data_IF_197128591443
#
_entry.id   IF_197128591443
#
_cell.length_a   1.000
_cell.length_b   1.000
_cell.length_c   1.000
_cell.angle_alpha   90.00
_cell.angle_beta   90.00
_cell.angle_gamma   90.00
#
_symmetry.space_group_name_H-M   'P 1'
#
loop_
_entity.id
_entity.type
_entity.pdbx_description
1 polymer ?
#
# COMPACT_ATOMS: atom_id res chain seq x y z
N UNK A 1 5.52 -2.23 19.08
CA UNK A 1 6.63 -2.87 19.41
C UNK A 1 7.60 -3.15 18.21
N UNK A 2 7.14 -3.93 17.21
CA UNK A 2 7.96 -4.47 16.21
C UNK A 2 8.52 -3.34 14.85
N UNK A 3 7.83 -2.16 15.01
CA UNK A 3 8.70 -1.54 14.39
C UNK A 3 10.01 -1.07 13.96
N UNK A 4 10.55 -1.36 12.79
CA UNK A 4 11.88 -1.31 12.71
C UNK A 4 12.66 -2.15 12.84
N UNK A 5 12.47 -3.56 13.26
CA UNK A 5 13.18 -5.03 13.24
C UNK A 5 13.42 -5.08 11.72
N UNK A 6 14.64 -5.42 11.02
CA UNK A 6 15.33 -5.37 9.99
C UNK A 6 14.67 -6.95 8.80
N UNK A 7 13.92 -7.53 9.91
CA UNK A 7 12.91 -8.37 9.13
C UNK A 7 12.01 -7.84 8.53
N UNK A 8 11.70 -6.44 8.83
CA UNK A 8 10.04 -6.21 8.22
C UNK A 8 10.23 -5.73 7.12
N UNK A 9 9.31 -5.94 5.74
CA UNK A 9 9.71 -5.40 4.32
C UNK A 9 8.81 -4.60 3.95
N UNK A 10 7.92 -4.12 5.45
CA UNK A 10 7.19 -2.73 5.27
C UNK A 10 7.12 -2.62 6.82
N UNK A 11 6.37 -1.30 7.50
CA UNK A 11 6.26 -1.00 8.66
C UNK A 11 4.61 -1.69 9.08
N UNK A 12 4.85 -2.04 10.19
CA UNK A 12 2.96 -2.50 10.47
C UNK A 12 2.29 -1.69 10.43
N UNK A 13 0.93 -1.97 9.39
CA UNK A 13 0.08 -1.49 8.67
C UNK A 13 -1.20 -1.70 9.54
N UNK A 14 -1.61 -0.68 9.93
CA UNK A 14 -2.38 -0.57 11.23
C UNK A 14 -3.85 0.27 10.27
N UNK A 15 -4.27 0.61 8.97
CA UNK A 15 -4.98 1.10 8.32
C UNK A 15 -5.72 0.07 7.12
N UNK A 16 -7.06 -0.82 7.98
CA UNK A 16 -7.60 -1.91 7.49
C UNK A 16 -7.69 -1.95 5.82
N UNK A 17 -7.77 -0.66 4.97
CA UNK A 17 -7.46 -0.79 3.45
C UNK A 17 -6.00 -0.86 2.63
N UNK A 18 -5.11 -0.32 3.74
CA UNK A 18 -4.10 -0.43 2.97
C UNK A 18 -3.43 -2.08 3.41
N UNK A 19 -3.71 -2.40 4.49
CA UNK A 19 -4.06 -3.81 4.90
C UNK A 19 -3.66 -4.74 3.48
N UNK A 20 -5.56 -4.51 3.00
CA UNK A 20 -5.97 -5.50 2.09
C UNK A 20 -5.20 -5.18 0.89
N UNK A 21 -4.55 -4.08 0.33
CA UNK A 21 -3.53 -3.60 -0.28
C UNK A 21 -2.06 -4.13 -0.36
N UNK A 22 -1.71 -4.33 1.06
CA UNK A 22 -0.09 -5.35 1.20
C UNK A 22 -1.26 -6.96 0.94
N UNK A 23 -1.80 -7.33 1.14
CA UNK A 23 -2.11 -8.86 0.75
C UNK A 23 -2.49 -9.03 -1.16
N UNK A 24 -2.89 -8.04 -1.72
CA UNK A 24 -2.94 -8.14 -3.16
C UNK A 24 -1.38 -7.84 -3.18
N UNK A 25 -0.54 -7.14 -2.89
CA UNK A 25 1.07 -7.15 -3.17
C UNK A 25 1.18 -8.79 -2.57
N UNK A 26 1.28 -9.08 -1.46
CA UNK A 26 1.74 -9.95 -1.11
C UNK A 26 1.21 -11.63 -2.32
N UNK A 27 0.10 -11.67 -2.68
CA UNK A 27 -0.51 -12.35 -4.15
C UNK A 27 0.46 -11.97 -5.46
N UNK A 28 0.93 -10.38 -5.45
CA UNK A 28 1.70 -10.32 -6.84
C UNK A 28 3.19 -10.74 -6.48
N UNK A 29 3.78 -10.35 -5.53
CA UNK A 29 4.90 -10.83 -5.26
C UNK A 29 4.91 -12.98 -5.33
N UNK A 30 3.64 -13.42 -5.49
CA UNK A 30 4.14 -14.75 -5.28
C UNK A 30 3.84 -14.88 -6.81
N UNK A 31 3.00 -14.66 -7.29
CA UNK A 31 3.17 -15.07 -8.86
C UNK A 31 4.35 -14.67 -9.60
N UNK A 32 5.17 -13.51 -9.16
CA UNK A 32 6.30 -12.75 -9.84
C UNK A 32 7.55 -14.44 -9.27
N UNK A 33 7.56 -14.62 -8.05
CA UNK A 33 8.70 -15.73 -7.94
C UNK A 33 8.19 -16.93 -8.40
N UNK A 34 7.13 -17.07 -8.83
CA UNK A 34 6.57 -18.16 -9.95
C UNK A 34 6.96 -17.96 -11.07
N UNK A 35 7.10 -17.13 -11.59
CA UNK A 35 7.39 -16.35 -12.98
C UNK A 35 9.20 -16.68 -13.05
N UNK A 36 9.89 -16.21 -11.73
CA UNK A 36 11.18 -16.43 -11.51
C UNK A 36 11.68 -17.76 -11.22
N UNK A 37 10.74 -18.54 -10.89
CA UNK A 37 11.24 -20.32 -11.40
C UNK A 37 10.68 -21.03 -12.60
N UNK A 38 9.92 -20.53 -13.06
CA UNK A 38 9.63 -20.84 -14.32
C UNK A 38 10.47 -20.17 -14.93
N UNK A 39 11.17 -19.31 -15.24
CA UNK A 39 12.64 -18.76 -15.98
C UNK A 39 13.82 -19.58 -15.66
N UNK A 40 13.94 -20.09 -14.63
CA UNK A 40 14.90 -20.92 -14.39
C UNK A 40 15.06 -22.63 -13.96
N UNK A 41 13.69 -22.85 -14.84
CA UNK A 41 13.36 -24.47 -14.73
C UNK A 41 13.16 -25.05 -13.22
N UNK A 42 12.64 -24.63 -12.17
CA UNK A 42 12.59 -25.00 -10.61
C UNK A 42 11.21 -25.05 -10.52
N UNK A 43 10.91 -25.92 -9.40
CA UNK A 43 9.43 -25.76 -9.32
C UNK A 43 8.93 -24.81 -7.79
N UNK A 44 10.22 -24.62 -7.22
CA UNK A 44 9.86 -23.94 -5.89
C UNK A 44 11.27 -23.20 -5.23
N UNK A 45 11.28 -22.23 -4.00
CA UNK A 45 11.94 -21.41 -3.64
C UNK A 45 13.44 -22.16 -3.20
N UNK A 46 13.08 -23.46 -2.97
CA UNK A 46 14.61 -24.36 -2.53
C UNK A 46 15.05 -24.55 -3.81
N UNK A 47 14.56 -24.99 -4.64
CA UNK A 47 15.15 -24.99 -6.02
C UNK A 47 15.82 -23.68 -6.44
N UNK A 48 15.18 -22.67 -6.60
CA UNK A 48 16.11 -21.63 -7.06
C UNK A 48 16.96 -21.24 -6.11
N UNK A 49 16.77 -21.13 -4.37
CA UNK A 49 17.85 -20.96 -3.39
C UNK A 49 18.97 -21.91 -3.48
N UNK A 50 18.92 -23.22 -4.30
CA UNK A 50 20.36 -23.78 -4.63
C UNK A 50 20.80 -23.70 -5.78
N UNK A 51 20.02 -22.94 -6.91
CA UNK A 51 20.86 -21.85 -8.01
C UNK A 51 21.76 -21.25 -7.33
N UNK A 52 20.93 -20.34 -6.90
CA UNK A 52 21.56 -19.07 -6.08
C UNK A 52 23.08 -19.19 -5.12
N UNK A 53 22.31 -20.29 -4.27
CA UNK A 53 23.77 -20.73 -3.59
C UNK A 53 25.10 -21.09 -4.53
N UNK A 54 25.11 -22.04 -5.79
CA UNK A 54 25.87 -22.11 -6.43
C UNK A 54 26.85 -21.52 -7.39
N UNK A 55 26.25 -20.18 -7.79
CA UNK A 55 26.20 -19.40 -8.36
C UNK A 55 26.64 -17.75 -7.60
N UNK A 56 26.61 -17.94 -6.20
CA UNK A 56 26.87 -16.85 -5.13
C UNK A 56 26.27 -15.70 -4.92
N UNK A 57 25.06 -15.94 -5.57
CA UNK A 57 23.74 -14.82 -5.45
C UNK A 57 23.20 -14.74 -3.85
N UNK A 58 22.80 -13.93 -3.82
CA UNK A 58 21.92 -13.81 -2.33
C UNK A 58 20.64 -14.95 -2.74
N UNK A 59 20.32 -15.76 -1.71
CA UNK A 59 18.86 -16.16 -2.14
C UNK A 59 17.88 -15.65 -1.57
N UNK A 60 16.48 -16.23 -2.38
CA UNK A 60 15.51 -15.50 -1.95
C UNK A 60 14.60 -15.88 -0.57
N UNK A 61 14.39 -14.81 0.33
CA UNK A 61 13.67 -15.17 1.51
C UNK A 61 12.38 -15.74 1.50
N UNK A 62 11.98 -16.30 2.41
CA UNK A 62 10.85 -16.74 2.76
C UNK A 62 10.07 -15.33 3.42
N UNK A 63 8.98 -15.44 3.13
CA UNK A 63 7.81 -14.39 3.91
C UNK A 63 7.03 -14.78 4.75
N UNK A 64 6.85 -14.14 5.51
CA UNK A 64 5.55 -14.72 6.94
C UNK A 64 4.96 -13.39 6.99
N UNK A 65 3.68 -13.57 6.86
CA UNK A 65 2.44 -12.66 6.44
C UNK A 65 1.60 -13.14 8.17
N UNK A 66 1.53 -11.57 8.79
CA UNK A 66 0.92 -12.16 10.20
C UNK A 66 -0.30 -10.91 9.90
N UNK A 67 -1.22 -11.55 10.54
CA UNK A 67 -2.51 -10.42 10.29
C UNK A 67 -2.87 -11.08 12.01
N UNK A 68 -2.78 -9.50 12.70
CA UNK A 68 -3.53 -10.18 14.21
C UNK A 68 -4.54 -10.10 14.30
N UNK A 69 -5.85 -9.29 13.65
CA UNK A 69 -7.03 -9.23 13.79
C UNK A 69 -7.72 -9.34 11.96
N UNK A 70 -8.16 -10.42 11.85
CA UNK A 70 -8.78 -10.92 10.56
C UNK A 70 -9.94 -9.73 10.38
N UNK A 71 -10.47 -9.93 11.21
CA UNK A 71 -12.16 -9.23 11.37
C UNK A 71 -12.17 -7.79 10.74
N UNK A 72 -11.26 -6.97 11.55
CA UNK A 72 -11.20 -5.57 11.46
C UNK A 72 -10.99 -5.91 9.54
N UNK A 73 -10.15 -6.09 9.10
CA UNK A 73 -10.17 -6.57 7.59
C UNK A 73 -11.52 -6.94 6.88
N UNK A 74 -11.76 -7.99 7.12
CA UNK A 74 -13.28 -8.42 6.31
C UNK A 74 -14.32 -7.63 6.72
N UNK A 75 -14.42 -6.28 7.66
CA UNK A 75 -15.35 -5.32 7.29
C UNK A 75 -14.96 -4.46 6.82
N UNK A 76 -14.12 -3.93 6.55
CA UNK A 76 -12.88 -2.84 5.47
C UNK A 76 -13.62 -3.75 4.20
N UNK A 77 -13.30 -4.66 3.69
CA UNK A 77 -12.96 -5.42 2.36
C UNK A 77 -13.24 -6.78 2.25
N UNK A 78 -13.92 -7.44 2.57
CA UNK A 78 -14.08 -8.43 2.98
C UNK A 78 -14.08 -9.54 1.69
N UNK A 79 -13.88 -9.28 0.15
CA UNK A 79 -14.24 -9.84 -0.76
C UNK A 79 -12.55 -9.81 -1.40
N UNK A 80 -12.33 -8.57 -0.99
CA UNK A 80 -10.61 -8.58 -1.84
C UNK A 80 -9.21 -9.33 -0.50
N UNK A 81 -10.10 -9.09 0.65
CA UNK A 81 -9.56 -9.76 1.57
C UNK A 81 -9.25 -11.87 1.52
N UNK A 82 -10.33 -11.86 1.35
CA UNK A 82 -10.93 -13.39 1.09
C UNK A 82 -10.10 -13.76 0.24
N UNK A 83 -10.49 -13.17 -1.24
CA UNK A 83 -10.00 -13.29 -2.71
C UNK A 83 -8.27 -13.86 -2.45
N UNK A 84 -7.45 -12.44 -1.84
CA UNK A 84 -6.41 -12.74 -1.48
C UNK A 84 -6.19 -13.99 -0.67
N UNK A 85 -6.56 -14.71 0.26
CA UNK A 85 -6.13 -15.05 1.78
C UNK A 85 -6.51 -16.22 0.59
N UNK A 86 -7.33 -16.55 -0.19
CA UNK A 86 -7.79 -17.86 -0.68
C UNK A 86 -6.51 -18.51 -1.54
N UNK A 87 -6.11 -17.45 -2.18
CA UNK A 87 -5.09 -17.50 -3.41
C UNK A 87 -3.91 -17.62 -2.57
N UNK A 88 -3.21 -17.02 -1.74
CA UNK A 88 -2.08 -16.88 -1.39
C UNK A 88 -1.97 -18.42 -0.45
N UNK A 89 -2.99 -19.04 0.53
CA UNK A 89 -3.47 -20.08 0.76
C UNK A 89 -2.83 -21.71 0.59
N UNK A 90 -3.41 -21.43 -0.81
CA UNK A 90 -3.50 -22.46 -1.63
C UNK A 90 -2.08 -22.68 -2.94
N UNK A 91 -1.65 -21.21 -3.13
CA UNK A 91 -0.13 -21.74 -4.23
C UNK A 91 0.97 -20.76 -2.93
N UNK A 92 1.24 -20.08 -2.08
CA UNK A 92 2.53 -19.72 -1.53
C UNK A 92 3.11 -20.50 -0.98
N UNK A 93 2.83 -21.97 -0.75
CA UNK A 93 3.64 -23.15 -0.16
C UNK A 93 4.66 -23.18 -1.11
N UNK A 94 4.83 -23.31 -2.54
CA UNK A 94 5.81 -23.45 -3.01
C UNK A 94 6.88 -22.10 -3.85
N UNK A 95 6.11 -21.08 -3.25
CA UNK A 95 6.71 -19.79 -3.36
C UNK A 95 7.19 -19.42 -2.31
N UNK A 96 7.68 -19.96 -1.26
CA UNK A 96 8.10 -19.71 0.57
C UNK A 96 7.14 -18.51 1.17
N UNK A 97 6.10 -18.97 1.05
CA UNK A 97 5.04 -17.23 1.31
C UNK A 97 4.23 -18.06 2.37
N UNK A 98 4.30 -17.49 4.10
CA UNK A 98 3.28 -18.31 4.46
C UNK A 98 2.43 -16.99 5.28
N UNK A 99 1.27 -17.75 5.77
CA UNK A 99 0.22 -16.86 6.05
C UNK A 99 0.06 -17.06 7.44
N UNK A 100 -0.03 -16.10 8.66
CA UNK A 100 -0.59 -16.37 10.13
C UNK A 100 -1.85 -15.80 10.56
N UNK A 101 -2.78 -15.97 10.72
CA UNK A 101 -4.28 -15.19 10.89
C UNK A 101 -4.17 -15.18 12.28
N UNK A 102 -4.83 -13.95 12.83
CA UNK A 102 -5.57 -14.50 14.08
C UNK A 102 -6.64 -13.45 14.29
N UNK A 103 -7.53 -13.66 15.34
CA UNK A 103 -9.12 -12.96 15.46
C UNK A 103 -9.23 -13.51 16.85
N UNK A 104 -10.11 -12.04 17.88
CA UNK A 104 -10.93 -12.67 18.47
C UNK A 104 -11.92 -13.08 18.39
N UNK A 105 -12.60 -12.90 17.19
CA UNK A 105 -13.98 -12.88 16.51
C UNK A 105 -13.86 -14.15 15.51
N UNK A 106 -14.44 -14.95 16.21
CA UNK A 106 -14.58 -16.70 16.00
C UNK A 106 -15.79 -16.89 15.25
N UNK A 107 -16.37 -16.01 14.51
CA UNK A 107 -17.66 -15.77 14.08
C UNK A 107 -17.68 -16.69 12.50
N UNK A 108 -18.62 -17.45 11.92
CA UNK A 108 -18.55 -17.59 10.30
C UNK A 108 -18.64 -16.60 9.34
N UNK A 109 -18.73 -15.06 9.45
CA UNK A 109 -18.91 -14.13 8.79
C UNK A 109 -17.22 -13.88 8.62
N UNK A 110 -16.49 -14.03 9.58
CA UNK A 110 -14.81 -13.72 9.68
C UNK A 110 -14.20 -14.85 9.17
N UNK A 111 -14.65 -16.22 9.60
CA UNK A 111 -14.01 -17.54 9.40
C UNK A 111 -14.69 -18.32 8.36
N UNK A 112 -14.56 -17.77 7.10
CA UNK A 112 -15.60 -18.50 6.11
C UNK A 112 -15.26 -20.04 5.74
N UNK A 113 -16.07 -20.60 5.08
CA UNK A 113 -15.99 -22.04 4.59
C UNK A 113 -15.07 -21.57 3.78
N UNK A 114 -14.97 -20.81 2.93
CA UNK A 114 -13.49 -20.30 1.84
C UNK A 114 -11.96 -20.57 2.63
N UNK A 115 -12.25 -19.81 4.08
CA UNK A 115 -10.59 -19.76 4.74
C UNK A 115 -10.74 -21.22 5.43
N UNK A 116 -11.63 -21.75 5.80
CA UNK A 116 -11.67 -23.08 6.25
C UNK A 116 -10.74 -24.09 5.47
N UNK A 117 -11.11 -24.21 4.85
CA UNK A 117 -11.20 -25.21 3.46
C UNK A 117 -10.16 -24.48 2.51
N UNK A 118 -8.78 -23.58 3.02
CA UNK A 118 -7.38 -23.67 2.56
C UNK A 118 -6.56 -22.95 3.77
N UNK A 119 -7.07 -23.16 4.74
CA UNK A 119 -6.29 -22.91 6.42
C UNK A 119 -6.42 -24.33 6.81
N UNK A 120 -5.73 -25.46 7.11
CA UNK A 120 -6.54 -26.39 7.00
C UNK A 120 -5.49 -26.70 9.00
N UNK A 121 -4.42 -26.42 9.19
CA UNK A 121 -3.91 -26.43 10.73
C UNK A 121 -4.26 -25.23 11.46
N UNK A 122 -4.94 -25.03 12.40
CA UNK A 122 -5.31 -24.19 13.22
C UNK A 122 -5.01 -24.17 14.53
N UNK A 123 -5.38 -23.49 15.24
CA UNK A 123 -5.06 -23.43 16.61
C UNK A 123 -5.96 -22.43 17.34
N UNK A 124 -6.81 -22.76 18.59
CA UNK A 124 -7.59 -22.43 19.25
C UNK A 124 -7.06 -22.47 20.73
N UNK A 125 -7.44 -20.94 20.98
CA UNK A 125 -7.13 -20.15 22.71
C UNK A 125 -8.54 -20.96 23.58
N UNK A 126 -9.09 -20.45 24.39
CA UNK A 126 -10.15 -20.11 25.39
C UNK A 126 -11.46 -19.79 24.98
N UNK A 127 -11.78 -20.34 24.07
CA UNK A 127 -13.34 -19.31 23.46
C UNK A 127 -14.71 -19.29 24.33
N UNK A 128 -15.59 -18.76 24.31
CA UNK A 128 -16.55 -18.33 25.13
C UNK A 128 -17.44 -19.43 25.26
N UNK A 129 -18.05 -19.98 23.73
CA UNK A 129 -18.80 -21.07 23.48
C UNK A 129 -18.70 -21.93 22.48
N UNK A 130 -19.17 -23.47 23.04
CA UNK A 130 -18.58 -24.83 21.73
C UNK A 130 -19.06 -23.90 19.96
N UNK A 131 -19.99 -23.23 19.76
CA UNK A 131 -20.13 -22.66 18.66
C UNK A 131 -19.13 -22.32 18.23
N UNK A 132 -18.54 -21.30 18.94
CA UNK A 132 -17.18 -20.43 18.80
C UNK A 132 -16.18 -21.87 18.50
N UNK A 133 -15.96 -22.61 19.07
CA UNK A 133 -15.08 -23.23 19.02
C UNK A 133 -14.97 -24.56 17.67
N UNK A 134 -16.32 -24.92 17.46
CA UNK A 134 -16.60 -25.26 16.09
C UNK A 134 -16.67 -24.41 14.69
N UNK A 135 -16.74 -22.80 14.96
CA UNK A 135 -15.80 -22.23 13.58
C UNK A 135 -14.48 -22.02 13.83
N UNK A 136 -13.62 -22.05 14.63
CA UNK A 136 -12.53 -21.96 14.59
C UNK A 136 -11.60 -23.94 14.23
N UNK A 137 -11.66 -24.82 14.52
CA UNK A 137 -11.46 -25.73 14.50
C UNK A 137 -12.37 -27.09 14.19
N UNK A 138 -13.54 -27.00 14.25
CA UNK A 138 -14.65 -27.61 13.56
C UNK A 138 -15.19 -28.94 14.57
N UNK A 139 -14.44 -28.66 15.76
CA UNK A 139 -15.09 -29.62 16.64
C UNK A 139 -15.19 -28.83 18.16
N UNK A 140 -16.11 -29.58 19.08
CA UNK A 140 -16.01 -28.67 20.62
C UNK A 140 -14.69 -28.78 21.29
N UNK A 141 -14.16 -27.87 22.30
CA UNK A 141 -13.27 -28.40 23.54
C UNK A 141 -12.50 -27.14 23.63
N UNK A 142 -12.03 -25.93 23.11
CA UNK A 142 -11.81 -24.95 22.99
C UNK A 142 -12.43 -23.98 23.85
N UNK A 143 -13.66 -24.34 24.51
CA UNK A 143 -14.64 -23.81 25.21
C UNK A 143 -14.34 -24.63 27.43
N UNK A 144 -13.89 -25.30 26.70
CA UNK A 144 -13.54 -25.78 27.99
C UNK A 144 -12.07 -25.90 28.68
N UNK A 145 -11.31 -24.79 27.94
CA UNK A 145 -9.57 -24.44 28.11
C UNK A 145 -9.85 -23.57 29.38
N UNK A 146 -8.57 -23.40 30.17
CA UNK A 146 -8.58 -22.45 31.74
C UNK A 146 -7.84 -21.10 30.70
N UNK A 147 -7.57 -21.09 29.54
CA UNK A 147 -7.18 -19.64 29.37
C UNK A 147 -5.41 -19.80 30.00
N UNK A 148 -5.08 -18.24 29.53
CA UNK A 148 -3.81 -18.16 30.09
C UNK A 148 -2.60 -19.26 29.32
N UNK A 149 -2.70 -18.89 28.28
CA UNK A 149 -1.83 -19.96 27.06
C UNK A 149 -2.35 -21.66 26.95
N UNK A 150 -3.48 -22.17 27.79
CA UNK A 150 -4.17 -23.12 27.21
C UNK A 150 -4.75 -23.19 25.81
N UNK A 151 -4.16 -23.86 25.17
CA UNK A 151 -4.17 -24.02 23.55
C UNK A 151 -5.23 -25.61 23.01
N UNK A 152 -5.42 -25.54 21.91
CA UNK A 152 -5.67 -26.67 20.86
C UNK A 152 -5.11 -26.26 20.14
N UNK A 153 -4.08 -27.08 19.45
CA UNK A 153 -3.75 -27.60 18.10
C UNK A 153 -4.12 -28.25 17.33
N UNK A 154 -4.19 -27.98 16.28
CA UNK A 154 -5.17 -29.27 15.09
C UNK A 154 -4.47 -29.14 13.88
N UNK A 155 -3.15 -29.44 13.67
CA UNK A 155 -2.30 -29.73 12.42
C UNK A 155 -2.97 -30.42 11.45
N UNK A 156 -2.81 -29.95 10.15
CA UNK A 156 -3.22 -30.86 9.42
C UNK A 156 -2.55 -32.32 9.13
N UNK A 157 -3.41 -32.91 8.53
CA UNK A 157 -3.17 -35.02 8.81
C UNK A 157 -3.10 -34.98 10.26
N UNK A 158 -3.68 -34.67 11.34
CA UNK A 158 -3.97 -35.29 12.63
C UNK A 158 -5.79 -35.06 12.54
N UNK A 159 -6.50 -36.09 13.31
CA UNK A 159 -7.58 -36.81 13.62
C UNK A 159 -8.66 -35.66 14.60
N UNK A 160 -7.38 -35.56 15.43
CA UNK A 160 -7.76 -34.70 16.80
C UNK A 160 -6.84 -33.77 16.89
N UNK A 161 -7.42 -32.57 17.88
CA UNK A 161 -6.88 -31.53 18.50
C UNK A 161 -5.90 -31.58 19.63
N UNK A 162 -4.70 -31.57 19.37
CA UNK A 162 -3.77 -31.72 20.53
C UNK A 162 -4.10 -30.60 21.68
N UNK A 163 -4.23 -31.07 23.21
CA UNK A 163 -3.94 -29.56 24.04
C UNK A 163 -2.86 -29.35 24.12
N UNK A 164 -2.18 -28.43 24.04
CA UNK A 164 -1.48 -27.99 24.61
C UNK A 164 -1.10 -26.55 25.56
N UNK A 165 0.09 -26.44 26.55
CA UNK A 165 0.02 -25.24 27.03
C UNK A 165 1.01 -24.59 26.48
N UNK A 166 0.97 -23.47 25.93
CA UNK A 166 1.37 -22.31 25.32
C UNK A 166 2.63 -21.30 26.45
N UNK A 167 3.67 -20.68 25.70
CA UNK A 167 5.20 -20.17 26.88
C UNK A 167 3.97 -19.06 26.87
N UNK A 168 4.56 -18.55 28.35
CA UNK A 168 4.21 -17.02 28.33
C UNK A 168 5.28 -16.45 28.25
N UNK A 169 5.39 -15.45 27.34
CA UNK A 169 6.21 -14.01 27.45
C UNK A 169 5.70 -12.79 27.45
N UNK A 170 6.35 -12.19 28.62
CA UNK A 170 5.80 -11.02 29.13
C UNK A 170 6.51 -9.72 27.87
N UNK A 171 5.50 -8.58 27.95
CA UNK A 171 6.05 -7.99 26.97
C UNK A 171 7.15 -6.95 27.10
N UNK A 172 7.91 -6.83 28.37
CA UNK A 172 9.48 -6.83 28.70
C UNK A 172 10.26 -7.87 28.06
N UNK A 173 10.08 -9.20 28.02
CA UNK A 173 11.02 -9.64 27.18
C UNK A 173 11.03 -9.59 25.84
N UNK A 174 9.59 -9.46 25.34
CA UNK A 174 9.34 -9.26 23.39
C UNK A 174 10.11 -7.67 23.34
N UNK A 175 10.14 -7.08 24.17
CA UNK A 175 10.76 -5.61 23.83
C UNK A 175 12.39 -5.89 23.95
N UNK A 176 13.38 -6.65 24.77
CA UNK A 176 14.53 -6.57 24.79
C UNK A 176 14.62 -7.30 24.22
N UNK A 177 14.11 -8.29 23.36
CA UNK A 177 14.62 -8.95 22.11
C UNK A 177 14.79 -8.65 21.01
N UNK A 178 13.22 -7.32 20.21
CA UNK A 178 13.30 -6.61 19.58
C UNK A 178 14.07 -5.95 19.57
N UNK A 179 14.86 -5.20 20.83
CA UNK A 179 15.75 -3.72 20.87
C UNK A 179 17.21 -4.37 20.55
N UNK A 180 17.53 -5.96 21.16
CA UNK A 180 18.58 -6.41 20.61
C UNK A 180 18.80 -6.90 19.32
N UNK A 181 17.61 -7.30 18.58
CA UNK A 181 17.60 -6.95 17.21
C UNK A 181 17.62 -6.12 16.04
N UNK A 182 17.38 -4.97 16.95
CA UNK A 182 17.15 -3.67 16.16
C UNK A 182 18.70 -3.22 16.15
N UNK A 183 19.61 -3.48 17.16
CA UNK A 183 20.69 -2.80 17.76
C UNK A 183 21.80 -3.31 16.42
N UNK A 184 21.57 -4.77 15.84
CA UNK A 184 22.48 -5.63 15.23
C UNK A 184 22.33 -4.99 13.39
N UNK A 185 21.30 -4.61 12.92
CA UNK A 185 21.20 -4.22 11.76
C UNK A 185 20.13 -2.56 11.22
N UNK A 186 20.33 -1.91 10.77
CA UNK A 186 19.28 -0.57 10.42
C UNK A 186 18.49 -1.51 9.34
N UNK A 187 17.13 -1.06 9.94
CA UNK A 187 16.16 -1.51 8.62
C UNK A 187 15.92 -0.36 8.19
N UNK A 188 15.83 -1.15 6.86
CA UNK A 188 15.60 -0.28 5.61
C UNK A 188 14.17 -1.13 5.13
N UNK A 189 12.99 -0.56 4.99
CA UNK A 189 11.80 -0.76 4.19
C UNK A 189 12.20 -0.73 2.94
N UNK A 190 11.44 -1.39 2.31
CA UNK A 190 11.26 -1.46 0.25
C UNK A 190 10.39 -0.33 0.62
N UNK A 191 10.96 0.81 -0.45
CA UNK A 191 10.26 1.62 -0.79
C UNK A 191 9.22 1.50 -2.26
N UNK A 192 9.54 0.49 -2.78
CA UNK A 192 8.76 -0.30 -4.11
C UNK A 192 7.88 -0.85 -3.39
N UNK A 193 7.97 -2.19 -2.79
CA UNK A 193 6.60 -2.89 -1.83
C UNK A 193 5.69 -1.58 -1.59
N UNK A 194 6.32 -0.49 -0.79
CA UNK A 194 5.15 0.54 0.05
C UNK A 194 4.65 1.24 -1.04
N UNK A 195 5.51 1.53 -2.24
CA UNK A 195 4.78 2.18 -3.39
C UNK A 195 3.31 1.36 -4.06
N UNK A 196 4.23 0.15 -4.28
CA UNK A 196 2.73 -0.92 -4.45
C UNK A 196 1.71 -0.99 -3.72
N UNK A 197 1.83 -1.26 -2.63
CA UNK A 197 0.39 -1.17 -1.60
C UNK A 197 -0.07 -0.47 -1.71
N UNK A 198 0.21 0.66 -1.82
CA UNK A 198 -0.58 2.33 -1.87
C UNK A 198 -1.38 2.30 -3.32
N UNK A 199 -0.67 1.67 -4.10
CA UNK A 199 -1.29 1.40 -5.64
C UNK A 199 -2.43 0.66 -5.66
N UNK A 200 -2.46 -0.79 -4.67
CA UNK A 200 -3.21 -1.77 -4.93
C UNK A 200 -4.76 -1.05 -3.79
N UNK A 201 -4.25 -0.66 -2.77
CA UNK A 201 -5.20 -0.05 -2.17
C UNK A 201 -6.02 1.01 -3.10
N UNK A 202 -5.77 2.02 -3.82
CA UNK A 202 -5.84 2.95 -4.59
C UNK A 202 -6.49 2.75 -5.65
N UNK A 203 -6.37 1.55 -6.03
CA UNK A 203 -7.15 0.86 -7.36
C UNK A 203 -8.63 0.16 -6.89
N UNK A 204 -8.52 -0.66 -5.52
CA UNK A 204 -9.69 -1.34 -4.60
C UNK A 204 -10.95 0.46 -4.63
N UNK A 205 -10.21 1.24 -3.88
CA UNK A 205 -11.35 2.55 -3.92
C UNK A 205 -11.65 2.85 -4.94
N UNK A 206 -11.57 2.48 -6.20
CA UNK A 206 -12.17 2.93 -7.88
C UNK A 206 -13.16 1.19 -8.04
N UNK A 207 -12.70 0.56 -7.89
CA UNK A 207 -13.26 -1.14 -8.24
C UNK A 207 -14.94 -0.74 -7.47
N UNK A 208 -15.21 -0.76 -6.07
CA UNK A 208 -15.89 -0.20 -5.26
C UNK A 208 -17.14 0.85 -5.62
N UNK A 209 -16.48 1.64 -6.41
CA UNK A 209 -17.43 2.86 -6.48
C UNK A 209 -18.57 2.97 -7.77
N UNK A 210 -19.48 1.74 -7.62
CA UNK A 210 -20.33 1.47 -8.48
C UNK A 210 -21.78 2.15 -8.28
N UNK A 211 -22.16 3.06 -8.82
CA UNK A 211 -23.48 3.73 -8.79
C UNK A 211 -24.82 3.53 -7.44
N UNK A 212 -24.89 5.33 -6.84
CA UNK A 212 -26.20 5.71 -6.67
C UNK A 212 -25.96 7.08 -6.72
N UNK A 213 -26.75 7.49 -8.00
CA UNK A 213 -26.96 9.12 -7.33
C UNK A 213 -27.04 9.82 -6.12
N UNK A 214 -27.20 10.88 -5.79
CA UNK A 214 -26.86 12.26 -6.09
C UNK A 214 -26.40 13.28 -4.92
N UNK A 215 -25.60 14.37 -5.52
CA UNK A 215 -24.98 15.20 -4.93
C UNK A 215 -23.32 15.27 -4.90
N UNK A 216 -22.99 15.96 -5.85
CA UNK A 216 -21.75 17.14 -6.18
C UNK A 216 -20.62 16.51 -5.56
N UNK A 217 -19.43 16.29 -6.31
CA UNK A 217 -18.64 17.41 -6.66
C UNK A 217 -17.44 16.87 -7.29
N UNK A 218 -16.98 17.26 -8.04
CA UNK A 218 -15.90 17.69 -8.84
C UNK A 218 -15.49 16.17 -9.22
N UNK A 219 -15.25 16.06 -10.39
CA UNK A 219 -15.12 15.49 -11.91
C UNK A 219 -14.57 17.11 -12.80
N UNK A 220 -13.83 17.64 -12.42
CA UNK A 220 -13.40 18.62 -14.08
C UNK A 220 -12.60 19.94 -13.39
N UNK A 221 -12.27 20.83 -12.19
CA UNK A 221 -11.59 21.79 -12.36
C UNK A 221 -10.40 21.20 -11.64
N UNK A 222 -9.31 21.78 -12.98
CA UNK A 222 -8.00 22.16 -12.94
C UNK A 222 -7.47 22.71 -11.12
N UNK A 223 -6.33 21.41 -10.87
CA UNK A 223 -6.59 21.52 -9.50
C UNK A 223 -6.24 22.96 -9.34
N UNK A 224 -6.77 23.44 -8.44
CA UNK A 224 -6.25 24.68 -7.67
C UNK A 224 -5.52 25.19 -6.96
N UNK A 225 -4.36 23.85 -6.47
CA UNK A 225 -3.32 23.86 -6.03
C UNK A 225 -2.13 24.10 -6.79
N UNK A 226 -2.23 23.73 -8.18
CA UNK A 226 -1.16 23.91 -9.07
C UNK A 226 -0.44 25.24 -8.98
N UNK A 227 -1.76 26.63 -9.04
CA UNK A 227 -0.89 27.45 -9.08
C UNK A 227 0.18 28.09 -7.79
N UNK A 228 -0.22 27.31 -6.32
CA UNK A 228 0.18 27.59 -5.12
C UNK A 228 1.61 26.12 -4.98
N UNK A 229 1.63 25.00 -6.06
CA UNK A 229 2.83 24.31 -6.08
C UNK A 229 3.37 25.20 -7.02
N UNK A 230 3.53 25.76 -7.95
CA UNK A 230 4.04 26.52 -8.58
C UNK A 230 5.28 27.64 -7.48
N UNK A 231 4.63 28.44 -7.06
CA UNK A 231 4.89 29.22 -6.29
C UNK A 231 6.29 28.14 -4.73
N UNK A 232 5.49 27.34 -4.64
CA UNK A 232 6.40 26.30 -3.51
C UNK A 232 7.71 25.98 -4.29
N UNK A 233 7.68 25.50 -5.78
CA UNK A 233 8.83 24.80 -5.93
C UNK A 233 9.84 26.02 -6.74
N UNK A 234 9.44 26.85 -7.39
CA UNK A 234 9.94 28.03 -7.80
C UNK A 234 11.01 28.88 -6.57
N UNK A 235 10.18 28.74 -5.56
CA UNK A 235 10.85 29.76 -4.11
C UNK A 235 11.93 28.69 -3.23
N UNK A 236 11.48 27.38 -3.58
CA UNK A 236 12.56 25.96 -2.91
C UNK A 236 13.93 25.82 -4.18
N UNK A 237 13.59 26.37 -5.34
CA UNK A 237 14.84 25.89 -6.68
C UNK A 237 14.64 24.54 -6.91
N UNK A 238 13.65 23.71 -6.17
CA UNK A 238 13.88 22.32 -6.31
C UNK A 238 12.49 21.98 -6.48
N UNK A 239 11.88 20.78 -7.24
CA UNK A 239 10.64 19.65 -7.31
C UNK A 239 10.35 18.42 -6.92
N UNK A 240 10.19 17.85 -5.95
CA UNK A 240 9.57 16.98 -5.40
C UNK A 240 8.29 16.51 -4.82
N UNK A 241 7.58 15.39 -4.61
CA UNK A 241 6.76 14.93 -4.88
C UNK A 241 6.56 15.64 -2.87
N UNK A 242 7.92 14.60 -2.31
CA UNK A 242 7.35 14.97 -0.90
C UNK A 242 7.95 16.78 0.09
N UNK A 243 8.40 17.69 -1.21
CA UNK A 243 8.02 19.27 -0.98
C UNK A 243 6.95 19.16 -1.13
N UNK A 244 6.22 19.24 -1.92
CA UNK A 244 4.68 19.80 -2.07
C UNK A 244 3.52 19.10 -1.01
N UNK A 245 4.13 17.76 -0.37
CA UNK A 245 3.14 16.88 0.89
C UNK A 245 3.83 18.00 1.83
N UNK A 246 4.81 17.85 2.30
CA UNK A 246 5.21 18.78 3.65
C UNK A 246 4.89 20.31 3.58
N UNK A 247 4.95 20.93 2.22
CA UNK A 247 4.68 22.49 2.13
C UNK A 247 2.66 22.57 1.96
N UNK A 248 2.20 22.04 0.91
CA UNK A 248 0.97 22.16 1.15
C UNK A 248 0.06 20.98 1.65
N UNK A 249 0.58 19.98 2.39
CA UNK A 249 -0.45 19.34 3.32
C UNK A 249 -1.09 18.43 2.23
N UNK A 250 -0.34 18.24 1.19
CA UNK A 250 -1.03 16.81 0.01
C UNK A 250 -1.31 15.65 0.71
N UNK A 251 -2.19 14.55 0.22
CA UNK A 251 -1.56 13.63 -0.52
C UNK A 251 -0.31 12.92 -1.17
N UNK A 252 0.20 12.27 -1.03
CA UNK A 252 0.79 11.48 -1.99
C UNK A 252 0.52 11.70 -3.58
N UNK A 253 -0.69 10.81 -3.99
CA UNK A 253 -1.30 11.16 -5.59
C UNK A 253 -1.35 12.31 -5.74
N UNK A 254 -1.79 13.03 -5.09
CA UNK A 254 -2.16 14.36 -5.55
C UNK A 254 -0.68 15.01 -5.65
N UNK A 255 -0.21 15.27 -4.76
CA UNK A 255 1.36 15.76 -4.94
C UNK A 255 1.73 15.15 -6.31
N UNK A 256 2.24 14.35 -6.77
CA UNK A 256 2.56 13.21 -7.62
C UNK A 256 2.00 14.00 -8.99
N UNK A 257 0.82 14.07 -9.00
CA UNK A 257 0.00 14.42 -10.15
C UNK A 257 0.15 15.84 -10.27
N UNK A 258 0.67 16.66 -9.36
CA UNK A 258 0.94 18.27 -9.41
C UNK A 258 2.27 18.22 -9.72
N UNK A 259 2.97 17.21 -9.47
CA UNK A 259 4.89 17.39 -10.02
C UNK A 259 4.66 16.61 -11.52
N UNK A 260 3.89 16.13 -12.08
CA UNK A 260 3.52 15.81 -13.14
C UNK A 260 3.11 16.71 -14.07
N UNK A 261 1.66 17.37 -13.64
CA UNK A 261 1.61 18.81 -14.14
C UNK A 261 2.60 19.69 -14.37
N UNK A 262 3.59 19.71 -13.59
CA UNK A 262 4.37 21.01 -13.49
C UNK A 262 5.05 20.60 -15.09
N UNK A 263 5.85 19.03 -14.86
CA UNK A 263 6.53 18.79 -16.04
C UNK A 263 6.14 19.07 -17.23
N UNK A 264 4.52 18.73 -17.56
CA UNK A 264 3.98 18.87 -18.49
C UNK A 264 3.70 20.20 -19.15
N UNK A 265 3.39 20.97 -18.04
CA UNK A 265 3.60 22.52 -18.50
C UNK A 265 5.32 23.15 -18.72
N UNK A 266 6.22 22.49 -18.56
CA UNK A 266 7.41 22.78 -18.44
C UNK A 266 8.00 23.76 -17.55
N UNK A 267 7.28 23.75 -16.07
CA UNK A 267 7.58 24.31 -15.53
C UNK A 267 9.08 23.56 -14.14
N UNK A 268 8.89 22.62 -14.72
CA UNK A 268 10.23 21.65 -13.83
C UNK A 268 11.27 20.72 -15.24
N UNK A 269 12.14 20.14 -14.78
CA UNK A 269 12.71 19.40 -15.91
C UNK A 269 12.30 17.59 -15.77
N UNK A 270 12.59 17.07 -16.47
CA UNK A 270 12.29 15.64 -15.90
C UNK A 270 12.98 15.13 -14.85
N UNK A 271 11.86 13.64 -14.90
CA UNK A 271 12.69 13.17 -13.81
C UNK A 271 14.27 12.43 -13.71
N UNK A 272 14.74 12.97 -13.04
CA UNK A 272 16.10 12.44 -12.66
C UNK A 272 16.25 11.55 -12.02
N UNK A 273 15.39 10.78 -11.89
CA UNK A 273 15.92 9.28 -10.55
C UNK A 273 15.25 9.48 -8.95
N UNK A 274 16.63 9.52 -8.62
CA UNK A 274 16.33 10.21 -7.42
C UNK A 274 16.50 10.97 -6.54
N UNK A 275 16.85 12.14 -7.54
CA UNK A 275 17.42 13.29 -7.29
C UNK A 275 16.15 14.35 -7.32
N UNK A 276 16.05 15.24 -6.62
CA UNK A 276 14.70 16.57 -7.10
C UNK A 276 14.93 17.24 -8.31
N UNK A 277 13.70 17.11 -9.32
CA UNK A 277 13.76 17.96 -10.52
C UNK A 277 14.44 19.31 -10.55
N UNK A 278 14.82 19.97 -11.37
CA UNK A 278 15.39 20.85 -11.76
C UNK A 278 14.14 21.83 -11.52
N UNK A 279 14.05 23.00 -11.55
CA UNK A 279 13.10 24.00 -11.64
C UNK A 279 14.19 24.76 -12.93
N UNK A 280 12.68 25.20 -13.92
CA UNK A 280 12.96 25.77 -15.50
C UNK A 280 12.98 26.97 -15.59
N UNK A 281 11.89 27.91 -14.22
CA UNK A 281 11.26 29.00 -14.90
C UNK A 281 11.93 29.46 -13.62
N UNK A 282 12.08 31.15 -13.60
CA UNK A 282 12.86 31.42 -12.78
C UNK A 282 11.58 32.51 -12.26
N UNK A 283 11.81 33.10 -10.87
CA UNK A 283 10.85 33.57 -9.64
C UNK A 283 10.51 35.18 -10.43
N UNK A 284 10.89 35.66 -11.46
CA UNK A 284 10.31 36.85 -12.29
C UNK A 284 9.93 36.24 -13.69
N UNK A 285 10.05 35.31 -14.24
CA UNK A 285 9.18 35.06 -15.51
C UNK A 285 7.68 34.29 -14.85
N UNK A 286 7.55 33.64 -13.94
CA UNK A 286 6.32 33.44 -12.95
C UNK A 286 5.41 34.60 -12.99
N UNK A 287 6.21 35.66 -12.14
CA UNK A 287 5.48 36.88 -12.20
C UNK A 287 5.21 37.80 -13.16
N UNK A 288 5.75 37.46 -13.88
CA UNK A 288 5.53 38.11 -15.64
C UNK A 288 4.52 37.25 -16.44
N UNK A 289 4.51 35.68 -16.36
CA UNK A 289 3.23 34.77 -16.51
C UNK A 289 2.11 35.03 -16.09
N UNK A 290 1.63 35.50 -14.48
CA UNK A 290 0.93 35.76 -13.32
C UNK A 290 0.42 37.27 -14.22
N UNK A 291 1.35 37.86 -14.60
CA UNK A 291 0.33 39.40 -14.68
C UNK A 291 0.03 39.80 -16.14
N UNK A 292 0.22 38.77 -16.99
CA UNK A 292 -0.25 38.63 -18.47
C UNK A 292 -1.29 38.39 -18.51
N UNK A 293 -1.22 36.81 -17.69
CA UNK A 293 -2.77 36.09 -17.13
C UNK A 293 -3.84 36.62 -16.92
N UNK A 294 -3.60 38.05 -15.63
CA UNK A 294 -4.43 38.74 -15.46
C UNK A 294 -4.58 40.32 -15.78
N UNK A 295 -3.71 40.20 -16.90
CA UNK A 295 -4.10 41.67 -17.54
C UNK A 295 -5.11 41.57 -18.78
N UNK A 296 -5.73 40.18 -19.13
CA UNK A 296 -6.89 39.96 -20.06
C UNK A 296 -7.83 40.89 -20.03
N UNK A 297 -8.06 41.28 -18.96
CA UNK A 297 -9.86 42.05 -18.95
C UNK A 297 -9.49 43.45 -18.93
N UNK A 298 -9.58 44.77 -19.81
CA UNK A 298 -9.39 45.87 -19.54
C UNK A 298 -9.05 46.38 -21.19
N UNK A 299 -11.37 46.91 -21.42
CA UNK A 299 -11.25 48.00 -22.57
C UNK A 299 -10.60 48.02 -23.96
N UNK A 300 -11.65 47.72 -25.01
CA UNK A 300 -12.01 48.50 -26.10
C UNK A 300 -11.63 49.84 -25.96
N UNK A 301 -10.49 50.34 -26.20
CA UNK A 301 -10.44 51.82 -26.46
C UNK A 301 -10.13 51.47 -28.39
N UNK A 302 -10.91 52.21 -28.94
CA UNK A 302 -10.92 52.24 -30.29
C UNK A 302 -10.28 53.75 -30.41
N UNK A 303 -8.87 54.01 -31.02
CA UNK A 303 -8.45 55.11 -31.55
C UNK A 303 -7.06 54.48 -31.65
N UNK A 304 -6.20 54.16 -33.17
CA UNK A 304 -6.61 54.96 -34.14
C UNK A 304 -5.57 54.27 -35.28
N UNK A 305 -5.92 53.65 -36.47
CA UNK A 305 -5.13 53.59 -37.51
C UNK A 305 -5.57 54.14 -38.87
N UNK A 306 -4.86 55.23 -38.88
CA UNK A 306 -4.43 56.51 -40.19
C UNK A 306 -4.12 55.24 -41.34
N UNK A 307 -4.36 56.14 -42.25
CA UNK A 307 -4.26 56.18 -43.86
C UNK A 307 -5.23 55.32 -44.50
N UNK A 308 -5.56 55.42 -45.67
CA UNK A 308 -5.16 56.91 -46.98
C UNK A 308 -6.50 56.86 -47.82
N UNK A 309 -6.31 58.06 -48.38
CA UNK A 309 -6.49 57.91 -49.81
C UNK A 309 -8.20 58.25 -50.02
N UNK A 310 -8.70 59.47 -50.77
CA UNK A 310 -8.63 60.56 -51.92
C UNK A 310 -9.21 61.60 -51.60
N UNK A 311 -8.67 62.68 -52.68
CA UNK A 311 -8.57 63.58 -53.73
C UNK A 311 -10.32 64.24 -53.23
N UNK A 312 -10.58 65.27 -52.68
CA UNK A 312 -11.10 66.52 -53.81
C UNK A 312 -10.56 68.14 -53.01
N UNK A 313 -10.29 69.15 -53.64
CA UNK A 313 -10.13 70.21 -53.15
C UNK A 313 -10.12 70.89 -54.46
N UNK A 314 -10.41 72.49 -54.94
CA UNK A 314 -11.52 73.15 -53.90
C UNK A 314 -12.51 74.39 -54.49
N UNK A 315 -13.47 74.61 -54.04
CA UNK A 315 -14.14 76.14 -53.85
C UNK A 315 -14.79 76.26 -53.03
#
# INVERSE_FOLDING_TARGET
VYNGIPHLIVPVVSDPRKASGALAWAVTEMLSRYKTFSDNNVRDISGYNSICESIGQKKMPQIVIFIDELSDLMMAAPHEVEDSICRLAQMARAAGMHLVIATQRPSVDVITGLIKANIPSRISLKVSSQIDSRTIIDTAGAEKLLGNGDLLFYPVGIAKPQRIQGCFLSDKEVENVVDFIKKQEKSSYDDEVMNEIERQAAMEKKKNGGSVSDGEDSDGETDEMVPKAIEVVVDAQMASTTLLQRKLKLGYARAARIIDTLEERNIIGPYEGSKPRKVLVTKQQWYEMNALAQGGTSKDYTASDEKNEDAEIPE
#
